data_IF_037125545994
#
_entry.id   IF_037125545994
#
_cell.length_a   1.000
_cell.length_b   1.000
_cell.length_c   1.000
_cell.angle_alpha   90.00
_cell.angle_beta   90.00
_cell.angle_gamma   90.00
#
_symmetry.space_group_name_H-M   'P 1'
#
loop_
_entity.id
_entity.type
_entity.pdbx_description
1 polymer ?
#
# COMPACT_ATOMS: atom_id res chain seq x y z
N UNK A 1 21.77 -8.30 7.13
CA UNK A 1 20.83 -8.37 5.87
C UNK A 1 19.44 -7.67 6.77
N UNK A 2 18.73 -7.24 5.87
CA UNK A 2 17.67 -6.24 5.82
C UNK A 2 16.47 -6.97 5.68
N UNK A 3 15.91 -7.66 5.84
CA UNK A 3 14.66 -8.69 5.76
C UNK A 3 13.39 -8.81 5.93
N UNK A 4 12.24 -8.63 4.99
CA UNK A 4 11.25 -7.59 5.00
C UNK A 4 9.87 -9.42 4.92
N UNK A 5 9.05 -9.45 5.78
CA UNK A 5 7.81 -10.31 5.99
C UNK A 5 6.99 -9.47 5.51
N UNK A 6 6.37 -9.85 4.30
CA UNK A 6 5.05 -10.07 3.36
C UNK A 6 4.10 -11.05 3.55
N UNK A 7 2.76 -10.10 4.40
CA UNK A 7 1.74 -10.98 4.69
C UNK A 7 0.19 -10.53 4.21
N UNK A 8 -0.40 -11.51 3.38
CA UNK A 8 -1.58 -10.99 2.38
C UNK A 8 -2.47 -11.87 2.82
N UNK A 9 -3.86 -11.33 3.51
CA UNK A 9 -4.64 -11.51 4.58
C UNK A 9 -6.09 -11.03 3.29
N UNK A 10 -6.93 -12.21 3.07
CA UNK A 10 -8.29 -12.55 2.24
C UNK A 10 -7.46 -12.36 0.97
N UNK A 11 -9.10 -12.29 -0.11
CA UNK A 11 -9.04 -12.64 -1.36
C UNK A 11 -8.37 -11.59 -2.09
N UNK A 12 -8.40 -10.22 -1.68
CA UNK A 12 -7.93 -8.97 -2.51
C UNK A 12 -6.22 -9.28 -1.94
N UNK A 13 -5.78 -9.13 -0.61
CA UNK A 13 -4.54 -8.89 -0.32
C UNK A 13 -4.20 -10.52 -1.09
N UNK A 14 -4.15 -12.00 -1.52
CA UNK A 14 -3.26 -13.17 -1.92
C UNK A 14 -3.64 -12.21 -3.34
N UNK A 15 -4.33 -12.10 -3.80
CA UNK A 15 -4.42 -11.84 -5.62
C UNK A 15 -3.31 -10.93 -5.88
N UNK A 16 -3.30 -9.57 -5.23
CA UNK A 16 -2.40 -8.61 -5.12
C UNK A 16 -1.29 -9.31 -4.77
N UNK A 17 -0.63 -10.07 -3.76
CA UNK A 17 0.85 -10.75 -3.13
C UNK A 17 0.93 -11.95 -4.78
N UNK A 18 -0.42 -12.15 -5.23
CA UNK A 18 0.29 -13.41 -6.34
C UNK A 18 0.88 -12.65 -7.41
N UNK A 19 0.12 -11.72 -7.71
CA UNK A 19 0.95 -10.53 -8.74
C UNK A 19 1.83 -9.70 -8.53
N UNK A 20 2.08 -9.21 -7.33
CA UNK A 20 3.55 -8.55 -6.43
C UNK A 20 4.37 -9.62 -6.96
N UNK A 21 4.54 -11.10 -6.45
CA UNK A 21 5.31 -11.97 -6.19
C UNK A 21 5.91 -12.82 -7.41
N UNK A 22 4.71 -12.88 -8.82
CA UNK A 22 5.15 -12.79 -10.49
C UNK A 22 6.11 -11.66 -10.42
N UNK A 23 6.06 -10.46 -10.73
CA UNK A 23 6.75 -9.55 -10.88
C UNK A 23 7.97 -9.61 -10.13
N UNK A 24 8.10 -9.72 -8.27
CA UNK A 24 9.78 -9.84 -7.87
C UNK A 24 10.39 -10.83 -8.72
N UNK A 25 9.82 -12.02 -9.28
CA UNK A 25 10.89 -13.28 -9.21
C UNK A 25 11.07 -12.88 -11.11
N UNK A 26 10.19 -11.70 -12.24
CA UNK A 26 10.88 -11.39 -13.07
C UNK A 26 11.89 -10.69 -12.82
N UNK A 27 11.84 -9.39 -12.22
CA UNK A 27 12.98 -8.26 -12.14
C UNK A 27 13.92 -9.14 -11.04
N UNK A 28 14.44 -10.14 -10.30
CA UNK A 28 15.22 -10.61 -9.95
C UNK A 28 15.89 -11.70 -10.56
N UNK A 29 14.92 -12.39 -12.00
CA UNK A 29 14.92 -13.72 -12.68
C UNK A 29 15.23 -14.85 -11.94
N UNK A 30 14.55 -15.08 -11.06
CA UNK A 30 13.98 -16.14 -10.45
C UNK A 30 13.11 -16.47 -11.48
N UNK A 31 12.96 -17.83 -11.78
CA UNK A 31 12.64 -18.97 -12.71
C UNK A 31 11.17 -19.77 -11.89
N UNK A 32 9.67 -19.63 -12.73
CA UNK A 32 8.95 -20.35 -11.58
C UNK A 32 9.01 -21.10 -10.61
N UNK A 33 10.19 -22.38 -11.41
CA UNK A 33 10.86 -23.68 -10.48
C UNK A 33 11.85 -22.95 -9.04
N UNK A 34 11.77 -21.47 -8.64
CA UNK A 34 12.92 -21.45 -7.67
C UNK A 34 13.96 -21.02 -8.11
N UNK A 35 14.50 -21.42 -9.12
CA UNK A 35 15.93 -21.37 -10.04
C UNK A 35 16.07 -20.13 -10.35
N UNK A 36 17.59 -19.45 -9.93
CA UNK A 36 17.85 -18.31 -10.14
C UNK A 36 19.07 -18.34 -10.83
N UNK A 37 19.25 -18.86 -12.22
CA UNK A 37 20.37 -19.41 -13.00
C UNK A 37 21.81 -18.45 -13.07
N UNK A 38 21.08 -17.15 -12.97
CA UNK A 38 22.34 -15.86 -12.78
C UNK A 38 23.12 -16.37 -11.37
N UNK A 39 22.72 -16.73 -10.08
CA UNK A 39 23.14 -16.79 -8.94
C UNK A 39 23.98 -17.54 -8.90
N UNK A 40 25.47 -17.00 -9.18
CA UNK A 40 26.91 -18.15 -8.96
C UNK A 40 27.08 -18.66 -7.41
N UNK A 41 26.42 -18.22 -6.22
CA UNK A 41 27.00 -18.01 -5.28
C UNK A 41 25.64 -18.91 -4.25
N UNK A 42 25.58 -20.17 -4.27
CA UNK A 42 24.89 -21.20 -3.71
C UNK A 42 25.18 -21.11 -2.42
N UNK A 43 24.52 -20.82 -1.16
CA UNK A 43 24.69 -21.33 0.28
C UNK A 43 25.38 -19.88 0.99
N UNK A 44 25.49 -19.06 0.40
CA UNK A 44 25.98 -17.40 1.07
C UNK A 44 26.38 -16.72 -0.17
N UNK A 45 25.30 -16.20 -0.82
CA UNK A 45 25.71 -14.71 -1.00
C UNK A 45 24.98 -13.17 -0.46
N UNK A 46 25.34 -11.89 0.27
CA UNK A 46 25.02 -11.29 0.64
C UNK A 46 24.24 -10.32 -0.22
N UNK A 47 23.72 -11.11 -0.79
CA UNK A 47 22.96 -10.33 -2.19
C UNK A 47 21.91 -9.40 -1.68
N UNK A 48 21.32 -8.26 -2.03
CA UNK A 48 20.30 -7.41 -2.01
C UNK A 48 19.16 -7.68 -2.25
N UNK A 49 18.90 -9.09 -2.93
CA UNK A 49 17.13 -9.36 -3.12
C UNK A 49 17.26 -10.76 -1.80
N UNK A 50 18.11 -10.92 -1.19
CA UNK A 50 18.00 -11.92 -0.03
C UNK A 50 17.03 -11.06 1.35
N UNK A 51 16.58 -9.90 1.36
CA UNK A 51 15.99 -9.47 1.70
C UNK A 51 14.42 -9.72 1.74
N UNK A 52 13.76 -10.46 0.08
CA UNK A 52 12.99 -10.72 0.55
C UNK A 52 12.57 -12.58 0.26
N UNK A 53 13.97 -12.75 -0.27
CA UNK A 53 13.55 -14.27 -0.62
C UNK A 53 15.08 -15.18 0.31
N UNK A 54 14.57 -16.31 0.91
CA UNK A 54 15.26 -17.22 1.72
C UNK A 54 15.99 -18.06 0.54
N UNK A 55 17.05 -18.58 0.42
CA UNK A 55 17.80 -19.75 0.03
C UNK A 55 17.90 -20.26 0.54
N UNK A 56 17.56 -21.81 0.07
CA UNK A 56 18.05 -22.96 0.97
C UNK A 56 18.82 -23.93 -0.18
N UNK A 57 19.88 -25.04 0.74
CA UNK A 57 21.18 -25.45 0.34
C UNK A 57 21.02 -26.10 -1.02
N UNK A 58 20.01 -26.08 -1.15
CA UNK A 58 20.06 -26.91 -3.10
C UNK A 58 20.03 -25.84 -4.27
N UNK A 59 19.98 -24.65 -4.36
CA UNK A 59 20.41 -23.64 -4.83
C UNK A 59 19.13 -22.76 -4.92
N UNK A 60 17.65 -23.79 -4.38
CA UNK A 60 16.33 -22.83 -4.73
C UNK A 60 16.43 -21.67 -4.15
N UNK A 61 16.21 -20.60 -4.38
CA UNK A 61 15.52 -19.50 -3.60
C UNK A 61 14.17 -19.29 -3.47
N UNK A 62 13.72 -20.73 -3.28
CA UNK A 62 12.23 -20.71 -3.38
C UNK A 62 11.38 -20.39 -2.33
N UNK A 63 11.42 -19.89 -1.55
CA UNK A 63 10.80 -19.69 -0.17
C UNK A 63 10.59 -17.52 -0.54
N UNK A 64 9.51 -17.61 -0.85
CA UNK A 64 9.24 -15.66 -0.73
C UNK A 64 9.05 -16.11 1.07
N UNK A 65 9.01 -14.69 1.54
CA UNK A 65 8.96 -14.36 3.08
C UNK A 65 7.45 -13.81 2.86
N UNK A 66 6.47 -14.58 2.37
CA UNK A 66 5.27 -14.22 2.15
C UNK A 66 3.91 -15.24 2.78
N UNK A 67 3.61 -14.83 3.76
CA UNK A 67 2.45 -15.65 4.43
C UNK A 67 1.18 -15.21 4.04
N UNK A 68 0.25 -16.25 3.64
CA UNK A 68 -1.05 -16.01 2.23
C UNK A 68 -1.87 -16.73 3.72
N UNK A 69 -3.16 -15.91 3.61
CA UNK A 69 -4.12 -16.24 4.77
C UNK A 69 -5.54 -16.02 4.18
N UNK A 70 -6.38 -16.98 3.81
CA UNK A 70 -7.45 -16.45 3.07
C UNK A 70 -8.68 -18.04 3.83
N UNK A 71 -9.50 -17.53 3.48
CA UNK A 71 -10.76 -18.37 4.23
C UNK A 71 -11.89 -19.11 3.17
N UNK A 72 -11.90 -18.59 1.70
CA UNK A 72 -12.17 -19.33 0.91
C UNK A 72 -11.13 -19.68 -0.16
N UNK A 73 -11.54 -20.94 -0.13
CA UNK A 73 -10.58 -21.71 -1.40
C UNK A 73 -9.75 -21.16 -2.67
N UNK A 74 -9.83 -19.67 -2.64
CA UNK A 74 -9.33 -19.25 -3.82
C UNK A 74 -8.41 -19.67 -4.07
N UNK A 75 -8.24 -20.19 -5.79
CA UNK A 75 -7.84 -21.09 -6.51
C UNK A 75 -6.14 -20.21 -6.36
N UNK A 76 -5.36 -20.55 -5.42
CA UNK A 76 -3.76 -20.28 -5.61
C UNK A 76 -3.10 -21.17 -6.02
N UNK A 77 -3.81 -21.34 -7.71
CA UNK A 77 -3.41 -22.10 -8.58
C UNK A 77 -1.60 -21.96 -9.16
N UNK A 78 -1.96 -20.34 -9.36
CA UNK A 78 -0.20 -20.06 -9.24
C UNK A 78 0.34 -20.40 -8.36
N UNK A 79 0.26 -20.16 -7.22
CA UNK A 79 1.57 -20.70 -5.55
C UNK A 79 1.53 -21.79 -5.81
N UNK A 80 0.77 -22.87 -6.02
CA UNK A 80 0.58 -24.58 -5.66
C UNK A 80 1.27 -25.16 -7.55
N UNK A 81 1.41 -24.18 -8.52
CA UNK A 81 1.96 -24.31 -9.50
C UNK A 81 3.09 -23.87 -10.09
N UNK A 82 3.78 -23.01 -9.18
CA UNK A 82 5.07 -22.51 -9.72
C UNK A 82 6.10 -22.85 -8.93
N UNK A 83 5.83 -21.99 -7.43
CA UNK A 83 6.52 -22.57 -6.22
C UNK A 83 6.05 -23.77 -5.50
N UNK A 84 7.23 -25.00 -5.14
CA UNK A 84 7.09 -25.69 -4.56
C UNK A 84 6.77 -25.70 -2.78
N UNK A 85 5.49 -25.98 -2.43
CA UNK A 85 5.20 -25.27 -1.73
C UNK A 85 5.91 -26.33 -0.18
N UNK A 86 6.90 -25.23 0.67
CA UNK A 86 6.76 -25.89 2.14
C UNK A 86 5.37 -25.80 2.64
N UNK A 87 4.67 -26.42 3.15
CA UNK A 87 3.51 -26.51 3.76
C UNK A 87 3.21 -25.67 4.74
N UNK A 88 4.02 -24.63 5.11
CA UNK A 88 3.95 -23.84 6.55
C UNK A 88 3.56 -22.14 5.50
N UNK A 89 3.52 -22.09 4.52
CA UNK A 89 2.96 -20.98 3.54
C UNK A 89 1.72 -20.51 3.08
N UNK A 90 0.91 -21.54 3.19
CA UNK A 90 -0.72 -21.39 2.40
C UNK A 90 -1.61 -22.47 4.22
N UNK A 91 -1.69 -20.75 4.73
CA UNK A 91 -2.43 -20.93 5.97
C UNK A 91 -3.87 -20.89 5.92
N UNK A 92 -4.68 -21.92 5.37
CA UNK A 92 -6.60 -21.88 5.20
C UNK A 92 -7.34 -22.15 6.81
N UNK A 93 -7.59 -20.59 7.08
CA UNK A 93 -8.30 -20.35 8.26
C UNK A 93 -9.97 -21.06 7.87
N UNK A 94 -9.69 -22.28 9.41
CA UNK A 94 -11.29 -22.75 9.24
C UNK A 94 -12.24 -21.91 9.23
N UNK A 95 -13.54 -22.09 8.43
CA UNK A 95 -14.59 -21.69 7.85
C UNK A 95 -15.20 -21.09 9.20
N UNK A 96 -15.22 -19.63 9.52
CA UNK A 96 -16.08 -18.89 10.39
C UNK A 96 -16.50 -17.53 9.32
N UNK A 97 -17.44 -17.18 8.89
CA UNK A 97 -17.86 -15.63 8.58
C UNK A 97 -17.89 -15.13 6.72
N UNK A 98 -18.87 -14.92 6.59
CA UNK A 98 -19.70 -14.29 5.63
C UNK A 98 -18.27 -13.04 5.46
N UNK A 99 -18.86 -11.44 4.78
CA UNK A 99 -18.18 -10.62 4.79
C UNK A 99 -18.42 -9.55 6.11
N UNK A 100 -18.14 -10.01 7.36
CA UNK A 100 -18.41 -9.33 8.59
C UNK A 100 -16.98 -9.47 9.35
N UNK A 101 -16.53 -8.36 9.86
CA UNK A 101 -15.18 -7.44 10.72
C UNK A 101 -15.89 -8.97 12.02
N UNK A 102 -16.49 -8.88 12.67
CA UNK A 102 -16.35 -9.58 13.71
C UNK A 102 -16.22 -11.20 13.60
N UNK A 103 -16.30 -11.76 12.24
CA UNK A 103 -15.78 -13.17 12.50
C UNK A 103 -14.25 -13.52 12.29
N UNK A 104 -13.57 -12.58 12.31
CA UNK A 104 -11.86 -12.33 12.39
C UNK A 104 -11.57 -11.90 13.75
N UNK A 105 -12.48 -11.32 14.09
CA UNK A 105 -12.41 -10.70 15.90
C UNK A 105 -12.34 -11.93 16.81
N UNK A 106 -13.14 -12.99 16.89
CA UNK A 106 -13.81 -13.50 18.06
C UNK A 106 -12.86 -14.72 18.63
N UNK A 107 -12.09 -14.63 19.84
CA UNK A 107 -11.95 -15.27 21.06
C UNK A 107 -10.80 -16.76 20.86
N UNK A 108 -10.32 -17.01 19.79
CA UNK A 108 -9.56 -17.69 19.42
C UNK A 108 -8.29 -17.41 18.39
N UNK A 109 -7.06 -16.17 18.54
CA UNK A 109 -6.07 -15.92 18.10
C UNK A 109 -5.64 -17.38 18.07
N UNK A 110 -5.15 -17.73 16.86
CA UNK A 110 -4.24 -19.17 16.46
C UNK A 110 -3.20 -19.34 17.04
N UNK A 111 -2.75 -19.95 17.57
CA UNK A 111 -1.06 -20.53 18.35
C UNK A 111 -0.12 -20.68 17.14
N UNK A 112 -0.36 -20.29 15.83
CA UNK A 112 0.90 -20.11 14.48
C UNK A 112 1.31 -18.78 14.44
N UNK A 113 1.20 -17.49 15.52
CA UNK A 113 2.01 -16.64 14.90
C UNK A 113 3.21 -16.05 15.18
N UNK A 114 3.68 -17.33 16.57
CA UNK A 114 5.00 -17.63 16.11
C UNK A 114 5.66 -18.06 15.49
N UNK A 115 5.86 -17.15 14.33
CA UNK A 115 6.23 -17.99 12.92
C UNK A 115 7.80 -18.37 13.14
N UNK A 116 7.94 -19.44 12.30
CA UNK A 116 9.44 -20.16 12.83
C UNK A 116 9.98 -18.88 11.35
N UNK A 117 9.61 -18.22 11.15
CA UNK A 117 10.20 -17.61 9.74
C UNK A 117 11.12 -16.37 10.35
N UNK A 118 10.08 -15.71 11.13
CA UNK A 118 11.01 -14.56 11.91
C UNK A 118 12.33 -15.18 12.91
N UNK A 119 12.05 -16.32 13.49
CA UNK A 119 13.41 -16.57 13.93
C UNK A 119 14.45 -17.34 12.65
N UNK A 120 14.39 -17.18 11.80
CA UNK A 120 14.89 -17.81 10.57
C UNK A 120 15.71 -16.14 10.23
N UNK A 121 15.08 -14.81 10.23
CA UNK A 121 15.49 -13.81 9.79
C UNK A 121 16.79 -13.20 10.61
N UNK A 122 18.18 -12.84 10.10
CA UNK A 122 18.96 -12.30 11.22
C UNK A 122 18.73 -10.48 11.81
N UNK A 123 18.13 -9.81 10.65
CA UNK A 123 18.04 -8.67 11.06
C UNK A 123 16.66 -8.11 10.64
N UNK A 124 15.22 -8.61 10.53
CA UNK A 124 13.93 -8.45 10.16
C UNK A 124 13.72 -7.07 10.35
N UNK A 125 13.06 -6.17 9.38
CA UNK A 125 12.94 -4.78 9.42
C UNK A 125 11.59 -4.47 9.65
N UNK A 126 10.86 -4.97 9.59
CA UNK A 126 9.72 -4.97 9.28
C UNK A 126 8.83 -6.00 8.65
N UNK A 127 7.11 -5.48 8.71
CA UNK A 127 6.26 -6.51 8.10
C UNK A 127 5.68 -5.71 7.09
N UNK A 128 5.25 -6.35 5.51
CA UNK A 128 4.19 -5.23 4.91
C UNK A 128 3.07 -6.13 5.01
N UNK A 129 1.79 -5.11 5.02
CA UNK A 129 0.31 -6.37 5.47
C UNK A 129 -0.60 -5.96 4.23
N UNK A 130 -0.82 -7.00 3.38
CA UNK A 130 -1.29 -6.32 2.41
C UNK A 130 -3.55 -7.22 2.70
N UNK A 131 -4.19 -5.67 2.26
CA UNK A 131 -5.52 -6.40 2.53
C UNK A 131 -6.75 -5.70 2.41
N UNK A 132 -7.76 -5.82 2.29
CA UNK A 132 -9.20 -5.33 2.07
C UNK A 132 -9.84 -4.30 2.90
N UNK A 133 -9.98 -3.32 2.93
CA UNK A 133 -11.36 -2.63 3.79
C UNK A 133 -12.05 -3.40 3.70
N UNK A 134 -12.87 -3.39 2.65
CA UNK A 134 -13.85 -3.97 2.50
C UNK A 134 -14.25 -5.50 2.99
N UNK A 135 -13.74 -6.35 2.79
CA UNK A 135 -13.52 -7.68 3.31
C UNK A 135 -13.88 -8.43 4.56
N UNK A 136 -14.66 -8.90 5.09
CA UNK A 136 -14.63 -9.34 6.69
C UNK A 136 -13.34 -10.14 7.17
N UNK A 137 -12.73 -10.64 6.34
CA UNK A 137 -11.55 -11.23 6.79
C UNK A 137 -10.66 -10.31 6.02
N UNK A 138 -10.34 -9.56 5.71
CA UNK A 138 -9.50 -8.07 5.06
C UNK A 138 -9.41 -6.96 6.26
N UNK A 139 -10.42 -6.93 6.77
CA UNK A 139 -10.81 -6.05 7.68
C UNK A 139 -10.52 -6.60 9.41
N UNK A 140 -11.46 -7.36 9.75
CA UNK A 140 -11.06 -8.01 10.95
C UNK A 140 -10.17 -8.58 11.37
N UNK A 141 -9.65 -10.08 10.69
CA UNK A 141 -8.51 -10.52 10.98
C UNK A 141 -7.24 -9.49 10.86
N UNK A 142 -6.65 -8.93 9.82
CA UNK A 142 -6.07 -8.03 10.08
C UNK A 142 -5.92 -6.88 11.40
N UNK A 143 -6.94 -6.59 11.42
CA UNK A 143 -6.84 -5.66 12.90
C UNK A 143 -6.56 -6.46 13.89
N UNK A 144 -6.61 -7.84 14.18
CA UNK A 144 -6.56 -8.59 15.32
C UNK A 144 -4.92 -9.32 15.32
N UNK A 145 -4.87 -9.17 13.81
CA UNK A 145 -2.94 -9.39 13.62
C UNK A 145 -2.15 -8.33 13.68
N UNK A 146 -2.58 -7.00 13.60
CA UNK A 146 -1.96 -5.85 13.40
C UNK A 146 -1.46 -5.64 15.60
N UNK A 147 -2.61 -6.18 16.03
CA UNK A 147 -2.39 -6.00 17.34
C UNK A 147 -1.45 -7.02 18.09
N UNK A 148 -1.88 -8.13 17.56
CA UNK A 148 -0.83 -9.36 17.69
C UNK A 148 0.60 -9.15 17.58
N UNK A 149 1.02 -8.74 16.19
CA UNK A 149 2.28 -8.11 15.92
C UNK A 149 2.96 -6.94 16.63
N UNK A 150 2.01 -6.20 17.28
CA UNK A 150 2.26 -5.14 18.05
C UNK A 150 2.94 -5.46 19.14
N UNK A 151 2.68 -6.52 20.12
CA UNK A 151 2.55 -7.00 21.67
C UNK A 151 3.90 -7.89 21.05
N UNK A 152 4.07 -9.00 20.12
CA UNK A 152 5.33 -9.43 20.13
C UNK A 152 6.60 -9.03 19.09
N UNK A 153 6.37 -7.75 18.47
CA UNK A 153 7.26 -7.16 17.57
C UNK A 153 7.13 -5.96 17.47
N UNK A 154 6.65 -4.83 18.52
CA UNK A 154 6.51 -3.46 18.91
C UNK A 154 7.29 -2.68 18.07
N UNK A 155 8.93 -3.00 18.52
CA UNK A 155 10.42 -1.92 17.79
C UNK A 155 10.34 -2.09 15.88
N UNK A 156 9.21 -3.11 15.00
CA UNK A 156 9.39 -3.62 13.62
C UNK A 156 8.12 -2.53 12.91
N UNK A 157 9.03 -2.05 12.23
CA UNK A 157 7.54 -1.37 10.99
C UNK A 157 6.74 -2.28 10.71
N UNK A 158 5.44 -1.46 10.54
CA UNK A 158 4.61 -2.51 9.78
C UNK A 158 4.09 -1.20 9.10
N UNK A 159 4.51 -1.63 7.65
CA UNK A 159 3.37 -0.88 6.60
C UNK A 159 2.34 -1.99 5.84
N UNK A 160 1.07 -0.99 5.89
CA UNK A 160 0.01 -1.63 5.32
C UNK A 160 -0.28 -1.26 4.10
N UNK A 161 -1.10 -1.70 2.95
CA UNK A 161 -1.12 -1.68 1.63
C UNK A 161 -2.32 -1.97 1.86
N UNK A 162 -3.72 -1.01 1.67
CA UNK A 162 -4.79 -1.39 2.06
C UNK A 162 -5.74 -0.59 0.93
N UNK A 163 -6.91 -2.02 0.20
CA UNK A 163 -7.51 -1.71 -0.42
C UNK A 163 -8.69 -0.81 0.00
N UNK A 164 -9.05 0.62 -0.62
CA UNK A 164 -10.09 1.47 -0.48
C UNK A 164 -10.98 0.83 -1.36
N UNK A 165 -12.33 0.63 -0.96
CA UNK A 165 -13.98 0.19 -1.73
C UNK A 165 -14.69 1.54 -1.97
N UNK A 166 -14.50 0.62 -3.59
CA UNK A 166 -15.32 1.80 -4.29
C UNK A 166 -16.50 0.99 -4.74
N UNK A 167 -17.52 1.58 -4.67
CA UNK A 167 -19.04 1.59 -5.01
C UNK A 167 -19.48 0.71 -6.53
N UNK A 168 -18.22 1.04 -7.36
CA UNK A 168 -18.90 0.07 -8.64
C UNK A 168 -17.91 -1.05 -8.62
N UNK A 169 -16.85 -1.20 -7.76
CA UNK A 169 -16.48 -2.46 -8.13
C UNK A 169 -16.77 -3.49 -6.48
N UNK A 170 -17.42 -2.85 -5.46
CA UNK A 170 -18.37 -3.39 -4.73
C UNK A 170 -18.97 -4.71 -4.36
N UNK A 171 -18.42 -5.53 -3.28
CA UNK A 171 -19.24 -7.09 -3.99
C UNK A 171 -20.27 -7.40 -2.61
N UNK A 172 -19.81 -5.87 -1.48
CA UNK A 172 -20.84 -6.29 -0.30
C UNK A 172 -20.94 -4.88 0.20
N UNK A 173 -22.43 -4.60 0.85
CA UNK A 173 -23.05 -3.34 0.85
C UNK A 173 -22.63 -3.06 2.73
N UNK A 174 -21.86 -3.68 3.31
CA UNK A 174 -21.67 -3.42 4.31
C UNK A 174 -20.08 -2.80 4.75
N UNK A 175 -19.15 -2.70 3.37
CA UNK A 175 -17.98 -2.39 3.40
C UNK A 175 -17.69 -0.97 3.75
N UNK A 176 -18.64 0.12 4.32
CA UNK A 176 -18.45 1.58 4.89
C UNK A 176 -17.83 1.18 6.29
N UNK A 177 -19.06 -0.18 6.77
CA UNK A 177 -19.01 -0.60 8.47
C UNK A 177 -17.21 -1.31 8.51
N UNK A 178 -16.98 -2.26 7.86
CA UNK A 178 -15.64 -3.05 7.77
C UNK A 178 -14.64 -2.01 7.42
N UNK A 179 -14.64 -0.94 6.80
CA UNK A 179 -13.58 0.14 6.80
C UNK A 179 -13.21 1.08 7.87
N UNK A 180 -14.45 1.17 8.44
CA UNK A 180 -14.41 2.52 9.97
C UNK A 180 -13.80 1.20 10.97
N UNK A 181 -14.10 0.57 11.16
CA UNK A 181 -13.53 -0.35 12.05
C UNK A 181 -12.49 -1.17 12.13
N UNK A 182 -11.79 -1.73 10.47
CA UNK A 182 -10.71 -1.97 10.78
C UNK A 182 -9.69 -0.04 11.05
N UNK A 183 -10.01 0.40 10.13
CA UNK A 183 -9.27 1.52 10.36
C UNK A 183 -9.01 2.02 11.71
N UNK A 184 -10.24 2.24 12.84
CA UNK A 184 -10.02 2.47 14.00
C UNK A 184 -9.63 1.40 14.96
N UNK A 185 -8.91 0.30 14.63
CA UNK A 185 -8.53 -1.21 15.65
C UNK A 185 -6.53 -0.75 14.97
N UNK A 186 -6.48 -0.54 13.69
CA UNK A 186 -5.43 -0.63 13.17
C UNK A 186 -4.51 0.37 12.98
N UNK A 187 -5.06 2.35 13.31
CA UNK A 187 -4.63 3.19 13.60
C UNK A 187 -3.37 3.49 14.40
N UNK A 188 -3.51 2.42 15.86
CA UNK A 188 -2.36 2.87 16.68
C UNK A 188 -1.77 1.82 16.61
N UNK A 189 -1.80 0.44 15.49
CA UNK A 189 -0.65 -0.25 15.23
C UNK A 189 -0.25 -0.04 14.30
N UNK A 190 -0.45 0.58 12.87
CA UNK A 190 -0.21 1.09 11.74
C UNK A 190 1.08 1.95 11.80
N UNK A 191 2.52 1.94 11.15
CA UNK A 191 3.31 2.92 10.92
C UNK A 191 3.06 3.93 9.67
N UNK A 192 2.89 3.26 9.07
CA UNK A 192 1.99 3.77 7.43
C UNK A 192 1.56 2.84 6.76
N UNK A 193 0.17 3.76 6.22
CA UNK A 193 -1.02 2.72 5.16
C UNK A 193 -1.16 3.41 3.93
N UNK A 194 -0.79 2.66 3.09
CA UNK A 194 -0.64 3.10 1.60
C UNK A 194 -2.31 2.68 0.97
N UNK A 195 -3.24 3.76 1.43
CA UNK A 195 -4.44 3.38 0.50
C UNK A 195 -4.37 3.46 -1.20
N UNK A 196 -4.96 2.47 -1.96
CA UNK A 196 -5.45 2.39 -3.13
C UNK A 196 -6.34 2.04 -3.51
N UNK A 197 -7.54 2.79 -4.27
CA UNK A 197 -8.35 3.18 -4.48
C UNK A 197 -8.99 2.24 -5.69
N UNK A 198 -9.75 1.27 -5.50
CA UNK A 198 -10.37 0.42 -6.90
C UNK A 198 -10.84 1.28 -7.78
N UNK A 199 -11.51 2.43 -7.62
CA UNK A 199 -11.87 3.48 -8.77
C UNK A 199 -10.65 4.19 -9.39
N UNK A 200 -10.10 4.70 -8.87
CA UNK A 200 -9.12 5.55 -9.49
C UNK A 200 -7.98 4.42 -10.24
N UNK A 201 -7.90 3.40 -9.86
CA UNK A 201 -6.95 2.59 -10.44
C UNK A 201 -8.18 1.84 -11.57
N UNK A 202 -9.42 1.89 -12.13
CA UNK A 202 -10.04 1.70 -12.46
C UNK A 202 -10.41 2.49 -13.66
N UNK A 203 -10.63 4.11 -13.38
CA UNK A 203 -10.44 4.79 -14.21
C UNK A 203 -8.61 4.94 -14.73
N UNK A 204 -8.11 4.62 -14.33
CA UNK A 204 -6.43 5.18 -14.91
C UNK A 204 -6.58 3.82 -16.02
N UNK A 205 -6.58 2.68 -15.55
CA UNK A 205 -7.13 1.44 -16.58
C UNK A 205 -7.90 1.44 -18.03
N UNK A 206 -8.99 2.21 -17.70
CA UNK A 206 -9.83 2.56 -18.75
C UNK A 206 -9.14 4.18 -19.85
N UNK A 207 -8.49 5.15 -19.37
CA UNK A 207 -8.48 6.27 -19.74
C UNK A 207 -6.64 5.59 -20.23
N UNK A 208 -5.73 5.45 -19.91
CA UNK A 208 -4.24 5.22 -19.83
C UNK A 208 -4.43 3.72 -21.00
N UNK A 209 -4.59 2.70 -21.02
CA UNK A 209 -4.44 1.14 -20.88
C UNK A 209 -5.68 1.43 -22.12
N UNK A 210 -6.59 1.80 -22.30
CA UNK A 210 -7.59 2.01 -23.43
C UNK A 210 -8.40 0.33 -23.09
N UNK A 211 -8.89 -0.20 -22.12
CA UNK A 211 -9.09 -1.30 -21.39
C UNK A 211 -11.05 -0.86 -21.11
N UNK A 212 -11.81 -1.67 -22.10
CA UNK A 212 -13.10 -0.71 -21.92
C UNK A 212 -13.46 -1.12 -20.72
N UNK A 213 -13.25 -2.72 -19.85
CA UNK A 213 -14.02 -3.52 -18.89
C UNK A 213 -12.21 -3.61 -17.82
N UNK A 214 -11.75 -3.26 -17.20
CA UNK A 214 -10.93 -3.69 -16.68
C UNK A 214 -11.28 -4.51 -15.42
N UNK A 215 -10.37 -5.63 -15.71
CA UNK A 215 -10.38 -6.91 -14.50
C UNK A 215 -9.22 -6.72 -13.58
N UNK A 216 -9.70 -7.86 -12.27
CA UNK A 216 -8.64 -7.77 -10.74
C UNK A 216 -7.25 -7.76 -11.70
N UNK A 217 -7.31 -8.41 -12.82
CA UNK A 217 -6.13 -9.32 -12.99
C UNK A 217 -5.32 -7.54 -13.56
N UNK A 218 -5.91 -7.05 -14.09
CA UNK A 218 -5.69 -5.77 -14.70
C UNK A 218 -5.21 -4.87 -13.73
N UNK A 219 -5.84 -4.41 -13.07
CA UNK A 219 -6.17 -3.50 -11.58
C UNK A 219 -4.80 -3.84 -10.56
N UNK A 220 -4.62 -5.50 -10.58
CA UNK A 220 -3.84 -5.98 -9.21
C UNK A 220 -2.18 -6.20 -10.48
N UNK A 221 -2.18 -5.72 -11.53
CA UNK A 221 -0.86 -6.12 -12.46
C UNK A 221 -0.43 -4.15 -12.25
N UNK A 222 -1.52 -3.24 -11.98
CA UNK A 222 -1.02 -1.93 -11.42
C UNK A 222 -0.89 -1.88 -10.70
N UNK A 223 -1.40 -1.82 -9.74
CA UNK A 223 -1.21 -2.07 -7.94
C UNK A 223 0.83 -3.03 -7.99
N UNK A 224 0.52 -4.00 -8.38
CA UNK A 224 2.12 -4.71 -8.21
C UNK A 224 3.00 -4.05 -8.56
N UNK A 225 2.92 -3.18 -9.86
CA UNK A 225 3.64 -2.43 -10.32
C UNK A 225 3.89 -1.08 -9.35
N UNK A 226 3.09 -0.80 -8.47
CA UNK A 226 3.69 0.72 -7.76
C UNK A 226 4.15 0.30 -6.53
N UNK A 227 3.75 -1.26 -5.77
CA UNK A 227 4.14 -2.06 -5.11
C UNK A 227 5.70 -2.60 -5.17
N UNK A 228 6.03 -2.68 -6.64
CA UNK A 228 7.45 -2.55 -6.59
C UNK A 228 7.93 -1.96 -6.86
N UNK A 229 7.50 -0.36 -7.22
CA UNK A 229 8.32 0.99 -6.85
C UNK A 229 8.93 1.04 -5.70
N UNK A 230 7.96 1.17 -4.48
CA UNK A 230 7.68 1.16 -3.22
C UNK A 230 8.91 0.36 -2.89
N UNK A 231 8.77 -0.89 -3.08
CA UNK A 231 9.58 -1.88 -2.13
C UNK A 231 11.08 -1.90 -2.86
N UNK A 232 11.14 -1.37 -4.00
CA UNK A 232 12.28 -1.34 -5.11
C UNK A 232 13.29 -0.64 -4.24
N UNK A 233 13.50 0.21 -3.52
CA UNK A 233 14.59 0.23 -2.41
C UNK A 233 15.20 -0.41 -1.13
N UNK A 234 14.13 -1.67 -0.87
CA UNK A 234 14.52 -2.41 -0.33
C UNK A 234 15.11 -3.76 -0.76
N UNK A 235 15.32 -3.72 -2.08
CA UNK A 235 15.53 -5.02 -2.72
C UNK A 235 16.41 -5.19 -3.88
N UNK A 236 16.90 -3.44 -3.57
CA UNK A 236 18.12 -2.92 -5.32
C UNK A 236 18.56 -2.15 -4.40
N UNK A 237 19.78 -2.52 -4.69
CA UNK A 237 20.85 -1.24 -4.41
C UNK A 237 20.93 -0.08 -5.59
N UNK A 238 20.24 1.08 -4.91
CA UNK A 238 20.32 2.54 -5.09
C UNK A 238 21.15 3.69 -4.63
N UNK A 239 20.80 4.42 -5.26
CA UNK A 239 21.74 5.91 -5.10
C UNK A 239 21.51 6.39 -3.54
N UNK A 240 20.19 6.34 -3.83
CA UNK A 240 19.36 7.24 -2.33
C UNK A 240 18.48 5.87 -1.82
N UNK A 241 18.67 4.95 -1.09
CA UNK A 241 18.08 3.73 -0.99
C UNK A 241 17.12 4.64 0.30
N UNK A 242 15.68 4.40 0.18
CA UNK A 242 14.68 4.79 1.46
C UNK A 242 14.42 3.01 2.43
N UNK A 243 14.97 2.93 3.43
CA UNK A 243 14.32 2.01 4.14
C UNK A 243 13.44 2.17 4.89
N UNK A 244 12.24 1.01 5.36
CA UNK A 244 11.34 0.93 6.19
C UNK A 244 11.00 2.21 7.05
N UNK A 245 12.16 2.28 8.25
CA UNK A 245 12.08 3.57 8.94
C UNK A 245 11.90 4.45 8.55
N UNK A 246 12.60 5.19 7.12
CA UNK A 246 12.74 6.18 6.66
C UNK A 246 11.53 6.40 6.20
N UNK A 247 10.76 5.76 5.91
CA UNK A 247 9.28 6.05 5.19
C UNK A 247 8.44 6.75 6.24
N UNK A 248 9.07 6.55 7.82
CA UNK A 248 7.80 6.58 8.66
C UNK A 248 7.95 8.15 8.64
N UNK A 249 9.29 8.33 8.82
CA UNK A 249 10.50 9.72 9.29
C UNK A 249 10.44 10.86 8.40
N UNK A 250 10.35 10.53 6.82
CA UNK A 250 9.66 11.19 5.62
C UNK A 250 8.45 11.57 5.37
N UNK A 251 7.76 10.35 5.60
CA UNK A 251 6.05 10.73 5.23
C UNK A 251 5.39 10.77 6.57
N UNK A 252 5.46 10.30 7.45
CA UNK A 252 4.48 10.74 8.91
C UNK A 252 5.11 11.29 9.33
N UNK A 253 4.55 12.98 9.63
CA UNK A 253 4.95 13.92 10.49
C UNK A 253 4.49 13.76 11.69
N UNK A 254 3.01 13.15 11.53
CA UNK A 254 2.10 12.85 12.89
C UNK A 254 1.55 11.51 12.66
N UNK A 255 1.75 10.61 13.89
CA UNK A 255 1.59 9.17 14.15
C UNK A 255 0.56 8.98 13.72
N UNK A 256 -0.94 9.59 13.75
CA UNK A 256 -2.45 9.32 13.20
C UNK A 256 -2.11 9.83 11.68
N UNK A 257 -0.96 10.62 10.88
CA UNK A 257 -1.75 10.81 9.91
C UNK A 257 -0.52 10.41 9.24
N UNK A 258 -0.43 9.19 8.83
CA UNK A 258 0.12 7.88 8.07
C UNK A 258 -0.29 7.37 7.18
N UNK A 259 -1.10 7.58 6.59
CA UNK A 259 -2.13 7.72 5.15
C UNK A 259 -1.28 8.67 4.28
N UNK A 260 0.29 8.49 3.59
CA UNK A 260 0.62 8.68 1.74
C UNK A 260 -0.29 8.36 0.87
N UNK A 261 -0.91 9.24 -0.26
CA UNK A 261 -0.98 8.72 -1.26
C UNK A 261 -0.06 8.47 -1.92
N UNK A 262 -0.03 7.77 -2.85
CA UNK A 262 0.48 6.95 -3.93
C UNK A 262 0.05 7.53 -5.34
N UNK A 263 1.27 7.87 -6.39
CA UNK A 263 0.86 8.40 -7.67
C UNK A 263 2.02 7.25 -8.44
N UNK A 264 1.35 7.13 -9.41
CA UNK A 264 2.77 6.63 -10.20
C UNK A 264 2.54 6.95 -11.95
N UNK A 265 3.66 7.48 -12.57
CA UNK A 265 3.62 7.99 -13.99
C UNK A 265 5.08 7.10 -14.39
N UNK A 266 5.12 6.53 -15.79
CA UNK A 266 3.58 7.25 -16.47
C UNK A 266 2.96 5.79 -16.98
N UNK A 267 1.78 5.53 -17.12
CA UNK A 267 0.88 4.08 -17.29
C UNK A 267 0.40 4.32 -19.02
N UNK A 268 1.12 3.91 -19.50
CA UNK A 268 1.05 3.79 -21.22
C UNK A 268 0.91 2.34 -21.41
N UNK A 269 -0.43 1.82 -22.28
CA UNK A 269 -0.67 0.94 -22.69
C UNK A 269 0.75 0.36 -23.98
N UNK A 270 0.75 -1.29 -23.67
CA UNK A 270 1.94 -1.61 -24.76
C UNK A 270 1.61 -1.30 -26.11
N UNK A 271 0.76 -1.12 -26.93
CA UNK A 271 0.24 -0.36 -28.23
C UNK A 271 0.58 1.05 -28.38
N UNK A 272 0.67 1.63 -27.46
CA UNK A 272 1.14 3.37 -27.30
C UNK A 272 2.47 3.55 -27.24
N UNK A 273 3.51 2.65 -26.63
CA UNK A 273 4.93 2.66 -26.21
C UNK A 273 5.85 2.79 -27.30
N UNK A 274 6.04 3.13 -28.42
CA UNK A 274 6.49 3.24 -29.67
C UNK A 274 6.64 4.78 -30.08
N UNK A 275 5.60 5.59 -29.93
CA UNK A 275 5.22 7.22 -30.44
C UNK A 275 5.81 7.80 -29.07
N UNK A 276 5.99 7.63 -27.73
CA UNK A 276 6.48 8.62 -26.87
C UNK A 276 7.50 8.11 -25.68
N UNK A 277 8.53 9.08 -26.19
CA UNK A 277 9.48 8.84 -24.84
C UNK A 277 9.53 10.14 -23.93
N UNK A 278 8.57 9.44 -22.68
CA UNK A 278 8.62 11.14 -21.80
C UNK A 278 10.22 11.15 -21.07
N UNK A 279 10.29 12.23 -20.93
CA UNK A 279 10.95 12.98 -20.27
C UNK A 279 11.47 12.87 -18.55
N UNK A 280 12.30 12.67 -17.93
CA UNK A 280 11.94 13.20 -16.41
C UNK A 280 11.38 14.28 -16.23
N UNK A 281 11.35 15.25 -16.42
CA UNK A 281 10.63 16.49 -15.83
C UNK A 281 8.61 16.14 -16.76
N UNK A 282 8.40 15.18 -17.81
CA UNK A 282 6.84 14.96 -18.36
C UNK A 282 6.81 14.05 -16.99
N UNK A 283 7.35 13.15 -17.09
CA UNK A 283 6.74 12.02 -15.58
C UNK A 283 7.05 12.41 -14.50
N UNK A 284 7.49 13.16 -13.72
CA UNK A 284 7.10 14.26 -12.70
C UNK A 284 6.57 15.05 -12.80
N UNK A 285 5.97 16.00 -13.54
CA UNK A 285 4.75 16.87 -14.35
C UNK A 285 3.52 15.80 -14.06
N UNK A 286 3.82 14.74 -14.65
CA UNK A 286 2.17 13.76 -14.40
C UNK A 286 1.83 13.11 -13.18
N UNK A 287 2.83 13.21 -12.28
CA UNK A 287 2.69 12.78 -10.57
C UNK A 287 2.00 13.73 -10.25
N UNK A 288 1.72 14.93 -10.01
CA UNK A 288 1.34 16.14 -9.78
C UNK A 288 -0.17 16.00 -10.56
N UNK A 289 -0.55 15.52 -11.40
CA UNK A 289 -1.93 15.23 -12.32
C UNK A 289 -3.08 14.20 -11.29
N UNK A 290 -4.21 14.62 -11.00
CA UNK A 290 -5.39 14.02 -10.33
C UNK A 290 -5.11 12.88 -11.09
N UNK A 291 -5.47 12.90 -12.19
CA UNK A 291 -5.47 11.99 -13.42
C UNK A 291 -4.77 10.69 -13.12
N UNK A 292 -3.90 10.81 -12.31
CA UNK A 292 -2.89 9.37 -12.42
C UNK A 292 -2.58 8.88 -10.56
N UNK A 293 -3.63 9.75 -9.80
CA UNK A 293 -3.38 8.97 -8.56
C UNK A 293 -3.96 7.77 -8.44
N UNK A 294 -3.74 7.47 -7.28
CA UNK A 294 -4.48 6.64 -6.99
C UNK A 294 -5.53 6.01 -5.54
N UNK A 295 -5.61 7.06 -5.07
CA UNK A 295 -6.67 7.76 -4.63
C UNK A 295 -7.72 9.24 -5.21
N UNK A 296 -9.18 8.82 -5.25
CA UNK A 296 -9.59 9.96 -5.84
C UNK A 296 -9.76 11.25 -5.03
N UNK A 297 -8.85 11.88 -4.76
CA UNK A 297 -9.17 13.24 -4.18
C UNK A 297 -8.11 14.49 -5.18
N UNK A 298 -8.97 15.46 -4.44
CA UNK A 298 -8.37 16.91 -5.38
C UNK A 298 -6.89 17.82 -4.49
N UNK A 299 -5.64 17.03 -5.02
CA UNK A 299 -4.51 17.23 -4.14
C UNK A 299 -4.59 18.95 -3.82
N UNK A 300 -5.30 19.85 -4.77
CA UNK A 300 -5.18 21.53 -4.56
C UNK A 300 -6.01 22.07 -3.93
N UNK A 301 -7.13 21.43 -3.27
CA UNK A 301 -8.00 21.32 -2.13
C UNK A 301 -7.04 21.26 -0.42
N UNK A 302 -5.90 20.67 -0.84
CA UNK A 302 -5.16 20.07 0.19
C UNK A 302 -3.77 20.85 0.28
N UNK A 303 -3.09 20.60 1.29
CA UNK A 303 -1.42 20.82 1.65
C UNK A 303 -0.95 19.66 1.48
N UNK A 304 0.48 19.74 1.08
CA UNK A 304 1.20 18.94 0.69
C UNK A 304 1.93 18.72 2.34
N UNK A 305 1.74 17.59 3.33
CA UNK A 305 3.29 18.05 4.28
C UNK A 305 4.57 17.27 3.77
N UNK A 306 4.85 16.16 3.27
CA UNK A 306 5.78 15.26 2.11
C UNK A 306 5.41 14.71 1.20
N UNK A 307 5.98 14.93 0.44
CA UNK A 307 6.47 13.90 -0.54
C UNK A 307 7.82 13.76 -0.93
N UNK A 308 7.54 11.87 -1.74
CA UNK A 308 8.79 11.05 -1.91
C UNK A 308 8.44 10.97 -3.23
N UNK A 309 9.40 11.20 -4.37
CA UNK A 309 9.90 10.84 -5.54
C UNK A 309 10.95 9.73 -5.72
N UNK A 310 10.23 8.60 -5.83
CA UNK A 310 10.97 7.32 -6.02
C UNK A 310 11.01 7.24 -7.93
N UNK A 311 12.34 7.65 -8.57
CA UNK A 311 12.63 7.09 -9.79
C UNK A 311 13.14 5.88 -10.04
N UNK A 312 12.58 5.17 -11.00
CA UNK A 312 13.32 3.56 -11.25
C UNK A 312 13.50 3.81 -13.06
N UNK A 313 15.19 3.78 -13.30
CA UNK A 313 15.47 2.90 -14.86
C UNK A 313 16.53 4.24 -15.14
N UNK A 314 16.56 4.66 -16.01
CA UNK A 314 17.43 5.65 -16.60
C UNK A 314 16.93 7.03 -16.36
N UNK A 315 17.82 7.56 -15.21
CA UNK A 315 17.49 8.88 -14.61
C UNK A 315 18.68 9.32 -14.04
N UNK A 316 18.84 10.69 -14.97
CA UNK A 316 20.04 11.82 -14.36
C UNK A 316 19.49 12.50 -13.06
N UNK A 317 20.45 12.22 -11.60
CA UNK A 317 19.92 13.04 -10.82
C UNK A 317 19.77 14.71 -10.62
N UNK A 318 20.97 15.50 -12.00
CA UNK A 318 20.66 16.43 -12.17
C UNK A 318 18.90 17.23 -13.17
N UNK A 319 18.78 16.25 -13.72
CA UNK A 319 17.10 16.47 -14.80
C UNK A 319 16.19 16.57 -13.44
N UNK A 320 16.15 15.66 -12.37
CA UNK A 320 15.35 15.45 -11.08
C UNK A 320 15.27 16.85 -10.28
N UNK A 321 16.39 17.11 -10.01
CA UNK A 321 16.43 18.27 -9.40
C UNK A 321 15.85 19.84 -10.42
N UNK A 322 16.00 19.62 -11.71
CA UNK A 322 15.74 20.68 -12.23
C UNK A 322 14.31 20.38 -12.41
N UNK A 323 13.42 19.37 -12.64
CA UNK A 323 12.16 18.97 -12.57
C UNK A 323 11.62 19.79 -11.25
N UNK A 324 12.22 19.08 -10.21
CA UNK A 324 11.17 19.71 -8.67
C UNK A 324 11.33 21.22 -8.63
N UNK A 325 12.71 21.65 -9.33
CA UNK A 325 12.68 22.90 -9.00
C UNK A 325 11.32 23.70 -9.90
N UNK A 326 11.39 23.43 -11.23
CA UNK A 326 9.91 23.67 -11.70
C UNK A 326 9.01 23.74 -11.23
N UNK A 327 8.35 21.83 -10.37
CA UNK A 327 7.04 21.86 -9.82
C UNK A 327 7.03 22.47 -8.29
N UNK A 328 8.29 23.02 -7.77
CA UNK A 328 8.12 24.49 -6.97
C UNK A 328 7.65 25.58 -6.89
N UNK A 329 7.81 26.21 -7.90
CA UNK A 329 7.31 27.09 -8.81
C UNK A 329 6.32 27.17 -9.29
N UNK A 330 5.17 25.74 -9.36
CA UNK A 330 3.73 26.01 -9.66
C UNK A 330 2.91 26.80 -7.99
N UNK A 331 2.06 27.30 -8.55
CA UNK A 331 1.13 28.24 -7.31
C UNK A 331 0.03 27.04 -6.96
N UNK A 332 -0.16 25.71 -8.13
CA UNK A 332 -1.43 24.91 -7.72
C UNK A 332 -0.95 23.73 -6.68
N UNK A 333 0.76 23.39 -6.44
CA UNK A 333 0.83 22.55 -5.32
C UNK A 333 1.59 23.44 -3.81
N UNK A 334 1.28 23.54 -3.00
CA UNK A 334 1.28 24.21 -1.48
C UNK A 334 1.12 23.08 -0.87
N UNK A 335 2.62 23.62 -0.02
CA UNK A 335 3.21 22.99 1.16
C UNK A 335 2.86 23.68 2.73
N UNK A 336 2.80 22.98 3.56
CA UNK A 336 2.72 23.42 5.20
C UNK A 336 4.02 24.49 4.94
N UNK A 337 3.54 25.29 6.36
CA UNK A 337 4.31 26.22 6.55
C UNK A 337 5.81 25.76 7.07
N UNK A 338 5.38 24.91 7.78
CA UNK A 338 7.04 23.98 8.50
C UNK A 338 7.53 23.06 7.64
N UNK A 339 7.05 22.50 6.56
CA UNK A 339 7.80 22.09 5.81
C UNK A 339 7.84 22.26 4.50
N UNK A 340 8.83 23.42 4.54
CA UNK A 340 9.15 24.09 3.08
C UNK A 340 9.95 23.68 2.30
N UNK A 341 10.70 22.52 2.54
CA UNK A 341 11.79 21.51 1.14
C UNK A 341 11.19 20.04 1.37
N UNK A 342 9.76 19.96 1.46
CA UNK A 342 9.20 18.42 1.30
C UNK A 342 9.99 17.51 0.02
N UNK A 343 10.44 17.66 -0.38
CA UNK A 343 11.05 17.04 -1.26
C UNK A 343 12.22 15.69 -0.72
N UNK A 344 12.17 14.14 -1.09
CA UNK A 344 12.49 13.47 -1.02
C UNK A 344 13.13 12.21 -2.49
N UNK A 345 13.96 12.22 -3.15
CA UNK A 345 14.43 11.40 -4.02
C UNK A 345 14.82 10.68 -3.75
N UNK A 346 14.58 9.48 -3.98
CA UNK A 346 15.40 7.63 -4.73
C UNK A 346 15.12 7.68 -5.94
N UNK A 347 16.54 6.81 -6.01
CA UNK A 347 16.24 6.80 -7.46
C UNK A 347 17.80 5.87 -7.70
N UNK A 348 17.06 4.57 -8.77
CA UNK A 348 16.98 3.37 -8.47
C UNK A 348 17.28 3.19 -10.49
N UNK A 349 18.36 2.72 -11.23
CA UNK A 349 19.35 2.48 -12.10
C UNK A 349 18.30 1.73 -12.91
N UNK A 350 18.02 0.58 -12.13
CA UNK A 350 17.09 -0.79 -13.10
C UNK A 350 16.11 -0.51 -13.58
N UNK A 351 15.61 -0.14 -14.71
CA UNK A 351 14.41 -0.09 -15.39
C UNK A 351 12.80 -0.76 -14.77
N UNK A 352 11.93 -0.53 -14.91
CA UNK A 352 10.87 -1.17 -14.53
C UNK A 352 10.29 -2.50 -15.67
N UNK A 353 10.54 -3.07 -14.61
CA UNK A 353 10.13 -4.64 -15.48
C UNK A 353 8.49 -4.61 -15.52
N UNK A 354 8.24 -5.40 -16.90
CA UNK A 354 6.66 -5.46 -16.93
C UNK A 354 6.68 -6.91 -17.21
N UNK A 355 5.41 -7.63 -16.62
CA UNK A 355 4.91 -8.85 -16.83
C UNK A 355 4.65 -9.33 -18.44
N UNK A 356 5.30 -10.52 -19.00
CA UNK A 356 4.83 -10.99 -20.20
C UNK A 356 3.11 -10.90 -20.51
N UNK A 357 2.71 -10.31 -21.59
CA UNK A 357 1.16 -10.38 -21.66
C UNK A 357 0.79 -9.51 -20.35
N UNK A 358 1.63 -8.26 -19.99
CA UNK A 358 0.41 -7.59 -19.31
C UNK A 358 -0.23 -6.14 -20.11
N UNK A 359 -0.52 -5.26 -20.08
CA UNK A 359 -1.31 -4.15 -20.08
C UNK A 359 -0.40 -2.97 -20.36
N UNK A 360 0.84 -3.03 -20.03
CA UNK A 360 1.82 -1.90 -19.49
C UNK A 360 2.91 -2.30 -20.60
N UNK A 361 3.10 -1.13 -21.76
CA UNK A 361 4.60 -0.94 -22.05
C UNK A 361 5.71 -0.86 -21.24
N UNK A 362 6.71 -1.66 -22.00
CA UNK A 362 8.16 -1.18 -21.22
C UNK A 362 8.86 -0.30 -21.78
N UNK A 363 9.49 0.65 -20.56
CA UNK A 363 9.42 2.01 -20.53
C UNK A 363 11.06 2.22 -19.84
N UNK A 364 11.67 3.30 -20.30
CA UNK A 364 13.05 3.48 -19.88
C UNK A 364 12.89 4.53 -18.44
N UNK A 365 11.58 4.66 -18.12
CA UNK A 365 12.04 5.44 -16.97
C UNK A 365 11.08 5.11 -15.68
N UNK A 366 10.42 5.44 -14.95
CA UNK A 366 9.52 5.56 -14.49
C UNK A 366 9.73 6.15 -13.22
N UNK A 367 8.20 7.04 -12.40
CA UNK A 367 8.39 7.24 -10.88
C UNK A 367 7.06 7.17 -10.23
N UNK A 368 7.26 6.48 -9.32
CA UNK A 368 6.26 6.75 -8.08
C UNK A 368 6.44 7.87 -6.96
N UNK A 369 5.33 8.68 -6.85
CA UNK A 369 5.28 9.66 -5.88
C UNK A 369 4.40 9.33 -4.71
N UNK A 370 5.17 9.34 -3.81
CA UNK A 370 4.08 9.01 -2.15
C UNK A 370 4.24 10.69 -1.64
N UNK A 371 2.98 10.96 -1.21
CA UNK A 371 2.93 12.21 -1.03
C UNK A 371 1.62 11.94 0.36
N UNK A 372 1.75 13.04 1.16
CA UNK A 372 1.59 12.48 2.26
C UNK A 372 0.65 14.42 2.22
N UNK A 373 -1.08 14.07 2.08
CA UNK A 373 -1.60 15.53 1.58
C UNK A 373 -2.82 15.36 2.69
N UNK A 374 -3.29 16.74 2.81
CA UNK A 374 -4.49 16.75 3.68
C UNK A 374 -5.74 16.67 3.38
N UNK A 375 -5.36 16.21 1.94
CA UNK A 375 -6.69 16.38 0.47
C UNK A 375 -7.11 15.14 0.91
N UNK A 376 -6.58 13.80 1.69
CA UNK A 376 -6.73 12.23 1.79
C UNK A 376 -8.40 12.13 2.76
N UNK A 377 -8.56 13.23 3.52
CA UNK A 377 -9.29 13.61 4.50
C UNK A 377 -10.90 13.43 3.40
N UNK A 378 -11.05 14.16 2.34
CA UNK A 378 -11.86 13.69 1.18
C UNK A 378 -12.37 12.31 1.27
N UNK A 379 -11.26 11.40 0.99
CA UNK A 379 -11.83 10.14 1.18
C UNK A 379 -12.30 9.10 2.38
N UNK A 380 -11.95 9.52 3.29
CA UNK A 380 -12.39 9.39 4.74
C UNK A 380 -13.89 10.03 4.68
N UNK A 381 -14.46 11.27 4.94
CA UNK A 381 -15.66 12.03 4.79
C UNK A 381 -16.28 11.02 4.05
N UNK A 382 -15.92 10.60 2.58
CA UNK A 382 -17.04 9.46 2.04
C UNK A 382 -17.27 8.79 2.45
N UNK A 383 -16.63 8.18 2.96
CA UNK A 383 -16.72 6.67 4.34
C UNK A 383 -17.63 6.92 5.36
N UNK A 384 -17.52 8.14 5.96
CA UNK A 384 -17.79 8.52 6.85
C UNK A 384 -19.79 8.77 6.68
N UNK A 385 -19.78 9.71 5.49
CA UNK A 385 -20.65 9.66 5.02
C UNK A 385 -22.03 8.36 4.78
N UNK A 386 -20.88 7.69 4.61
CA UNK A 386 -21.84 6.32 4.10
C UNK A 386 -22.11 5.10 5.64
N UNK A 387 -21.13 5.38 6.37
CA UNK A 387 -21.35 5.19 7.23
C UNK A 387 -22.84 5.41 8.15
N UNK A 388 -22.51 6.52 7.99
CA UNK A 388 -23.37 7.41 8.68
C UNK A 388 -25.43 7.26 8.53
N UNK A 389 -25.40 7.07 7.25
CA UNK A 389 -26.77 6.85 6.45
C UNK A 389 -27.16 5.63 6.71
N UNK A 390 -25.94 4.34 6.78
CA UNK A 390 -26.57 3.31 7.12
C UNK A 390 -26.65 3.25 9.11
N UNK A 391 -25.76 3.56 9.75
CA UNK A 391 -25.74 3.65 10.81
C UNK A 391 -26.98 4.35 11.57
N UNK A 392 -27.68 5.55 10.93
CA UNK A 392 -29.22 6.13 11.07
C UNK A 392 -30.27 5.45 11.06
N UNK A 393 -30.00 4.36 10.93
CA UNK A 393 -30.96 3.19 10.37
C UNK A 393 -31.13 1.77 11.24
N UNK A 394 -29.48 1.90 11.68
CA UNK A 394 -29.15 0.21 12.29
C UNK A 394 -29.25 -0.70 11.20
N UNK A 395 -29.10 -0.23 10.00
CA UNK A 395 -29.17 -0.96 9.13
C UNK A 395 -28.03 -2.41 9.17
N UNK A 396 -28.24 -3.62 9.01
CA UNK A 396 -27.08 -4.47 9.11
C UNK A 396 -26.39 -4.53 10.44
N UNK A 397 -26.55 -3.97 11.28
CA UNK A 397 -25.92 -3.80 12.57
C UNK A 397 -25.79 -4.70 13.79
N UNK A 398 -26.80 -5.80 13.59
CA UNK A 398 -27.56 -6.81 14.13
C UNK A 398 -26.80 -8.23 13.80
N UNK A 399 -25.88 -8.46 12.90
CA UNK A 399 -25.04 -9.18 11.79
C UNK A 399 -23.66 -9.08 12.74
N UNK A 400 -23.12 -7.89 13.08
CA UNK A 400 -22.06 -7.15 14.07
C UNK A 400 -22.08 -8.22 15.40
N UNK A 401 -22.99 -7.21 16.25
CA UNK A 401 -23.72 -8.26 17.23
C UNK A 401 -23.69 -9.29 17.67
N UNK A 402 -24.81 -10.54 16.55
CA UNK A 402 -25.01 -11.41 16.53
C UNK A 402 -23.92 -11.63 16.67
N UNK A 403 -22.36 -12.10 16.26
CA UNK A 403 -21.00 -12.55 15.79
C UNK A 403 -20.44 -11.69 17.35
N UNK A 404 -21.07 -11.50 18.26
CA UNK A 404 -20.03 -11.07 19.89
C UNK A 404 -19.55 -9.60 20.14
N UNK A 405 -20.10 -8.73 18.75
CA UNK A 405 -19.07 -7.27 19.12
C UNK A 405 -20.31 -6.68 19.80
N UNK A 406 -19.87 -5.48 20.29
CA UNK A 406 -20.42 -4.88 21.55
C UNK A 406 -21.36 -3.84 20.66
N UNK A 407 -22.21 -3.12 20.24
CA UNK A 407 -22.92 -2.14 19.38
C UNK A 407 -22.62 -0.37 19.78
N UNK A 408 -21.73 -0.34 20.97
CA UNK A 408 -20.95 0.58 21.54
C UNK A 408 -19.61 0.94 20.63
N UNK A 409 -19.08 0.00 20.01
CA UNK A 409 -17.99 0.06 19.14
C UNK A 409 -18.00 0.58 17.84
N UNK A 410 -19.24 0.67 17.47
CA UNK A 410 -19.81 1.49 16.44
C UNK A 410 -19.50 2.97 16.37
N UNK A 411 -19.98 3.24 17.40
CA UNK A 411 -20.32 4.73 18.28
C UNK A 411 -18.12 5.23 18.10
N UNK A 412 -17.74 4.64 19.02
CA UNK A 412 -16.35 4.70 19.13
C UNK A 412 -15.39 4.78 18.06
N UNK A 413 -15.46 3.87 16.90
CA UNK A 413 -14.99 3.62 15.57
C UNK A 413 -14.79 5.08 15.05
N UNK A 414 -16.55 5.28 15.45
CA UNK A 414 -16.69 6.46 14.49
C UNK A 414 -16.56 8.00 14.93
N UNK A 415 -16.45 8.27 16.31
CA UNK A 415 -15.57 8.95 16.88
C UNK A 415 -14.33 9.38 16.36
N UNK A 416 -13.41 8.33 17.10
CA UNK A 416 -12.48 8.47 16.00
C UNK A 416 -11.67 8.98 15.22
N UNK A 417 -12.61 8.24 14.04
CA UNK A 417 -12.67 8.97 12.76
C UNK A 417 -12.49 10.43 12.55
N UNK A 418 -13.80 10.59 12.88
CA UNK A 418 -14.09 12.22 13.49
C UNK A 418 -13.33 13.44 13.54
N UNK A 419 -12.70 12.54 14.89
CA UNK A 419 -11.58 12.99 14.93
C UNK A 419 -10.10 13.40 14.63
N UNK A 420 -9.65 12.15 13.84
CA UNK A 420 -8.89 12.08 12.57
C UNK A 420 -9.28 12.96 11.65
N UNK A 421 -10.51 13.22 10.79
CA UNK A 421 -10.99 14.46 10.29
C UNK A 421 -10.60 15.67 10.51
N UNK A 422 -10.67 15.77 11.78
CA UNK A 422 -10.28 17.02 12.82
C UNK A 422 -9.08 17.56 12.68
N UNK A 423 -8.01 16.55 12.76
CA UNK A 423 -6.68 16.04 12.86
C UNK A 423 -5.98 17.12 11.15
N UNK A 424 -6.59 16.35 9.88
CA UNK A 424 -6.73 16.74 8.99
C UNK A 424 -7.07 18.03 8.86
N UNK A 425 -7.99 18.48 9.33
CA UNK A 425 -8.41 20.08 9.36
C UNK A 425 -7.58 20.84 9.67
N UNK A 426 -7.00 20.77 10.72
CA UNK A 426 -6.12 21.84 12.11
C UNK A 426 -4.46 21.40 11.10
N UNK A 427 -4.49 20.48 10.65
CA UNK A 427 -3.36 20.28 9.36
C UNK A 427 -3.21 21.20 8.67
N UNK A 428 -4.29 21.63 8.11
CA UNK A 428 -4.72 22.08 6.69
C UNK A 428 -4.66 23.58 6.95
N UNK A 429 -4.80 23.86 8.10
CA UNK A 429 -5.14 25.62 8.73
C UNK A 429 -3.44 26.05 8.76
N UNK A 430 -2.97 27.46 8.06
CA UNK A 430 -2.08 28.06 7.78
C UNK A 430 -1.44 28.48 9.30
N UNK A 431 -0.49 28.42 9.97
CA UNK A 431 -0.33 28.54 11.73
C UNK A 431 -0.32 30.04 11.48
N UNK A 432 -0.37 31.04 10.33
CA UNK A 432 -0.74 32.43 10.28
C UNK A 432 -2.27 32.64 11.00
N UNK A 433 -3.04 32.16 10.45
CA UNK A 433 -4.51 32.50 10.71
C UNK A 433 -4.81 32.56 12.51
N UNK A 434 -4.07 31.52 13.07
CA UNK A 434 -4.41 31.68 14.45
C UNK A 434 -3.57 32.92 15.69
N UNK A 435 -2.94 33.68 14.87
CA UNK A 435 -2.66 34.98 15.76
C UNK A 435 -3.19 35.80 15.57
N UNK A 436 -4.36 36.15 14.33
CA UNK A 436 -4.72 37.52 13.88
C UNK A 436 -5.81 37.99 14.87
N UNK A 437 -6.65 37.33 15.88
CA UNK A 437 -7.85 37.82 16.81
C UNK A 437 -7.82 37.59 17.82
N UNK A 438 -6.64 38.54 18.48
CA UNK A 438 -6.05 38.52 20.05
C UNK A 438 -5.50 39.90 20.24
N UNK A 439 -5.17 40.79 19.66
CA UNK A 439 -5.19 42.21 19.86
C UNK A 439 -6.06 43.40 19.05
N UNK A 440 -7.41 43.67 20.11
CA UNK A 440 -8.70 44.46 19.27
C UNK A 440 -9.24 44.46 20.32
N UNK A 441 -9.30 44.67 21.71
CA UNK A 441 -10.48 45.88 22.36
C UNK A 441 -10.23 46.07 23.61
N UNK A 442 -9.85 46.96 24.32
CA UNK A 442 -9.25 47.64 25.36
C UNK A 442 -7.86 48.18 25.68
#
# INVERSE_FOLDING_TARGET
QRECISIHVGQAGVQIGNACWELYCLEHGIQPDGQMPSDKTIGGGDDSFNTFFSETGAGKHGLPWGLHLSHESVPSRWVRATLSPSPALLLEVPQRGRSNFCCGGTNRGPPWLSSPQADQCTGLQGFLVFHSFGGGTGSGFTSLLMERLSVDYGKKSKLEFSIYPAPQVSTAVVEPYNSILTTHTTLEHSDCAFMVDNEAIYDICRRNLDIERPTYTNLNRLISQIVSSITASLRFDGALNVDLTEFQTNLVPYPRIHFPLATYAPVISAEKAYHEQLSVAEITNACFEPANQMVKCDPRHGKYMACCLLYRGDVVPKDVNAAIATIKTKRSIQFVDWCPTGFKVGINYQPPTVVPGGDLAKVQRAVCMLSNTTAIAEAWARLDHKFDLMYAKRAFVHWYVGEGMEEGEFSEAREDMAALEKDYEEVGVDSVEGEGEEEGEE
#
